data_IF_816434393124
#
_entry.id   IF_816434393124
#
_cell.length_a   1.000
_cell.length_b   1.000
_cell.length_c   1.000
_cell.angle_alpha   90.00
_cell.angle_beta   90.00
_cell.angle_gamma   90.00
#
_symmetry.space_group_name_H-M   'P 1'
#
loop_
_entity.id
_entity.type
_entity.pdbx_description
1 polymer ?
#
# COMPACT_ATOMS: atom_id res chain seq x y z
N UNK A 1 28.97 -2.87 -22.30
CA UNK A 1 27.50 -2.16 -21.02
C UNK A 1 26.56 -4.11 -20.25
N UNK A 2 27.45 -4.44 -19.48
CA UNK A 2 26.85 -5.99 -19.32
C UNK A 2 27.59 -6.43 -17.77
N UNK A 3 27.63 -5.21 -17.07
CA UNK A 3 27.85 -5.84 -15.54
C UNK A 3 27.31 -4.73 -14.59
N UNK A 4 26.00 -4.28 -14.53
CA UNK A 4 25.46 -3.74 -13.28
C UNK A 4 24.19 -3.81 -13.18
N UNK A 5 23.73 -5.05 -13.57
CA UNK A 5 22.55 -6.10 -13.61
C UNK A 5 22.72 -7.10 -12.41
N UNK A 6 24.44 -7.43 -12.46
CA UNK A 6 24.44 -8.97 -12.20
C UNK A 6 24.74 -8.69 -10.21
N UNK A 7 25.07 -7.51 -9.76
CA UNK A 7 25.05 -7.63 -8.38
C UNK A 7 23.61 -7.68 -7.42
N UNK A 8 22.45 -7.39 -7.72
CA UNK A 8 21.18 -7.18 -7.53
C UNK A 8 20.94 -8.58 -7.00
N UNK A 9 21.01 -9.68 -7.79
CA UNK A 9 20.39 -11.24 -7.39
C UNK A 9 21.51 -11.92 -6.35
N UNK A 10 22.56 -11.53 -5.99
CA UNK A 10 22.99 -12.47 -5.15
C UNK A 10 22.50 -12.08 -3.42
N UNK A 11 22.01 -11.43 -3.24
CA UNK A 11 21.27 -10.75 -1.88
C UNK A 11 19.96 -11.42 -1.39
N UNK A 12 18.71 -11.82 -2.34
CA UNK A 12 17.89 -12.33 -2.28
C UNK A 12 17.68 -13.58 -1.62
N UNK A 13 18.45 -14.20 -1.23
CA UNK A 13 18.49 -15.91 -1.40
C UNK A 13 18.59 -16.37 0.86
N UNK A 14 18.17 -15.13 1.10
CA UNK A 14 17.67 -15.46 2.41
C UNK A 14 16.48 -14.60 3.08
N UNK A 15 15.74 -15.22 4.04
CA UNK A 15 14.54 -13.93 4.45
C UNK A 15 13.35 -14.94 4.24
N UNK A 16 12.91 -15.96 5.00
CA UNK A 16 11.63 -16.51 5.28
C UNK A 16 11.09 -15.19 6.25
N UNK A 17 9.81 -14.81 5.96
CA UNK A 17 9.08 -13.64 6.14
C UNK A 17 8.20 -13.75 7.28
N UNK A 18 8.90 -13.46 8.69
CA UNK A 18 8.29 -13.34 9.69
C UNK A 18 7.76 -11.80 9.66
N UNK A 19 6.83 -11.28 9.82
CA UNK A 19 6.05 -9.87 9.86
C UNK A 19 6.85 -9.53 11.40
N UNK A 20 7.23 -8.58 11.70
CA UNK A 20 8.08 -7.61 12.64
C UNK A 20 6.27 -7.43 13.71
N UNK A 21 5.85 -8.09 14.65
CA UNK A 21 5.59 -7.53 15.48
C UNK A 21 5.87 -5.95 15.85
N UNK A 22 4.72 -4.91 15.89
CA UNK A 22 5.32 -3.54 16.31
C UNK A 22 5.48 -3.50 17.51
N UNK A 23 7.22 -3.14 17.94
CA UNK A 23 7.51 -2.97 19.59
C UNK A 23 6.98 -1.25 19.29
N UNK A 24 6.87 -0.70 20.33
CA UNK A 24 6.72 0.52 20.90
C UNK A 24 8.17 0.99 20.84
N UNK A 25 8.91 2.12 20.68
CA UNK A 25 10.15 2.51 20.64
C UNK A 25 10.02 3.84 20.43
N UNK A 26 10.01 4.70 21.52
CA UNK A 26 10.37 6.07 21.40
C UNK A 26 11.64 6.56 20.86
N UNK A 27 11.96 7.54 19.88
CA UNK A 27 12.76 8.00 20.28
C UNK A 27 12.68 9.59 19.46
N UNK A 28 13.42 10.78 20.17
CA UNK A 28 13.53 11.71 19.73
C UNK A 28 13.97 12.57 17.92
N UNK A 29 13.56 13.32 17.55
CA UNK A 29 14.18 13.87 17.02
C UNK A 29 15.06 14.25 15.77
N UNK A 30 14.67 14.19 14.63
CA UNK A 30 16.10 14.94 13.55
C UNK A 30 14.75 15.43 12.47
N UNK A 31 14.66 16.68 11.93
CA UNK A 31 13.89 17.50 11.37
C UNK A 31 14.88 17.77 10.09
N UNK A 32 14.25 17.61 9.01
CA UNK A 32 14.68 18.54 7.82
C UNK A 32 13.88 18.93 7.01
N UNK A 33 14.11 20.32 7.44
CA UNK A 33 13.21 21.15 6.41
C UNK A 33 12.86 21.35 4.69
N UNK A 34 11.59 20.56 4.13
CA UNK A 34 10.86 21.37 3.41
C UNK A 34 9.10 21.04 3.88
N UNK A 35 8.66 22.14 4.25
CA UNK A 35 7.49 21.67 4.76
C UNK A 35 6.12 22.11 4.16
N UNK A 36 6.10 20.97 3.23
CA UNK A 36 4.70 20.25 3.25
C UNK A 36 4.00 19.74 3.85
N UNK A 37 3.51 20.63 5.08
CA UNK A 37 2.73 20.66 5.63
C UNK A 37 1.03 19.75 5.15
N UNK A 38 1.46 18.36 4.69
CA UNK A 38 0.09 17.72 4.24
C UNK A 38 -0.63 17.56 5.16
N UNK A 39 -1.64 18.21 5.09
CA UNK A 39 -2.72 18.10 5.91
C UNK A 39 -3.89 16.90 5.31
N UNK A 40 -3.51 15.96 6.09
CA UNK A 40 -4.89 15.38 6.33
C UNK A 40 -6.10 15.76 6.68
N UNK A 41 -6.47 16.52 5.60
CA UNK A 41 -8.02 16.96 5.72
C UNK A 41 -8.71 15.90 5.46
N UNK A 42 -9.98 15.52 6.02
CA UNK A 42 -10.79 14.69 5.82
C UNK A 42 -11.94 15.18 6.93
N UNK A 43 -13.06 15.44 6.14
CA UNK A 43 -14.41 15.38 7.13
C UNK A 43 -14.69 14.92 7.77
N UNK A 44 -15.87 14.89 8.96
CA UNK A 44 -16.42 13.50 9.73
C UNK A 44 -17.53 13.11 8.30
N UNK A 45 -18.07 13.39 7.45
CA UNK A 45 -18.94 12.83 6.19
C UNK A 45 -18.15 12.17 5.22
N UNK A 46 -16.73 12.64 5.17
CA UNK A 46 -16.07 11.27 4.24
C UNK A 46 -15.56 10.49 5.01
N UNK A 47 -15.38 10.23 6.40
CA UNK A 47 -14.85 9.36 7.25
C UNK A 47 -15.86 8.26 7.35
N UNK A 48 -16.90 8.54 7.85
CA UNK A 48 -18.39 7.88 7.96
C UNK A 48 -18.70 7.38 6.21
N UNK A 49 -18.19 7.76 5.11
CA UNK A 49 -18.22 7.22 3.78
C UNK A 49 -16.92 6.52 3.86
N UNK A 50 -15.78 6.36 4.01
CA UNK A 50 -14.99 5.44 4.10
C UNK A 50 -14.95 4.25 4.78
N UNK A 51 -15.29 4.39 5.69
CA UNK A 51 -16.05 2.94 6.90
C UNK A 51 -16.47 2.30 6.17
N UNK A 52 -17.86 2.57 5.35
CA UNK A 52 -19.11 2.60 5.15
C UNK A 52 -18.54 1.65 3.56
N UNK A 53 -17.52 1.92 2.82
CA UNK A 53 -17.48 1.83 1.78
C UNK A 53 -16.75 0.81 1.33
N UNK A 54 -15.20 1.12 2.70
CA UNK A 54 -14.59 0.23 2.97
C UNK A 54 -14.85 -1.37 3.10
N UNK A 55 -16.13 -1.08 4.40
CA UNK A 55 -16.61 -2.64 4.96
C UNK A 55 -17.70 -2.86 3.50
N UNK A 56 -18.18 -2.47 2.69
CA UNK A 56 -19.07 -2.51 1.44
C UNK A 56 -18.14 -3.37 0.40
N UNK A 57 -16.99 -2.79 0.14
CA UNK A 57 -16.35 -3.11 -0.66
C UNK A 57 -15.61 -4.70 -0.23
N UNK A 58 -15.27 -4.57 0.64
CA UNK A 58 -14.33 -5.84 1.48
C UNK A 58 -15.33 -6.86 1.48
N UNK A 59 -16.49 -6.56 1.50
CA UNK A 59 -17.42 -7.58 1.71
C UNK A 59 -18.26 -8.51 0.65
N UNK A 60 -17.71 -7.47 -0.26
CA UNK A 60 -18.70 -8.01 -1.90
C UNK A 60 -17.68 -7.86 -2.93
N UNK A 61 -15.72 -8.29 -2.61
CA UNK A 61 -14.53 -8.27 -3.30
C UNK A 61 -13.21 -8.80 -2.86
N UNK A 62 -12.61 -9.61 -3.04
CA UNK A 62 -11.20 -9.68 -2.23
C UNK A 62 -10.25 -8.48 -2.92
N UNK A 63 -10.50 -7.02 -2.66
CA UNK A 63 -9.80 -6.45 -2.87
C UNK A 63 -8.36 -6.22 -3.19
N UNK A 64 -7.86 -7.15 -1.85
CA UNK A 64 -6.40 -7.14 -1.90
C UNK A 64 -6.08 -8.28 -3.18
N UNK A 65 -6.83 -9.53 -3.20
CA UNK A 65 -6.32 -10.60 -4.75
C UNK A 65 -6.83 -9.62 -5.96
N UNK A 66 -7.42 -8.46 -6.00
CA UNK A 66 -7.79 -8.06 -7.14
C UNK A 66 -7.01 -6.69 -7.63
N UNK A 67 -6.40 -6.17 -6.54
CA UNK A 67 -5.27 -5.24 -6.27
C UNK A 67 -3.80 -5.61 -7.27
N UNK A 68 -3.56 -7.10 -6.59
CA UNK A 68 -2.38 -7.81 -6.87
C UNK A 68 -2.66 -8.28 -8.36
N UNK A 69 -3.64 -9.07 -8.85
CA UNK A 69 -3.47 -9.30 -10.41
C UNK A 69 -3.88 -7.43 -10.98
N UNK A 70 -4.39 -6.64 -10.92
CA UNK A 70 -4.27 -5.95 -11.82
C UNK A 70 -2.71 -5.32 -11.82
N UNK A 71 -1.76 -5.52 -10.66
CA UNK A 71 -0.71 -5.11 -10.59
C UNK A 71 0.39 -6.14 -11.12
N UNK A 72 -0.39 -7.28 -11.20
CA UNK A 72 0.78 -8.61 -12.07
C UNK A 72 0.47 -8.51 -13.81
N UNK A 73 -0.99 -7.74 -14.61
CA UNK A 73 -1.26 -7.77 -15.52
C UNK A 73 -0.83 -6.37 -15.91
N UNK A 74 -0.28 -5.47 -15.41
CA UNK A 74 0.75 -4.06 -15.33
C UNK A 74 1.92 -4.16 -16.20
N UNK A 75 2.27 -4.20 -17.08
CA UNK A 75 3.63 -4.52 -17.61
C UNK A 75 4.48 -3.07 -17.37
N UNK A 76 3.93 -2.19 -16.71
CA UNK A 76 4.88 -0.74 -16.86
C UNK A 76 5.35 -1.00 -15.24
N UNK A 77 4.91 -1.86 -14.47
CA UNK A 77 5.31 -2.40 -12.93
C UNK A 77 5.92 -3.41 -12.89
N UNK A 78 7.32 -3.46 -12.52
CA UNK A 78 8.39 -4.20 -11.87
C UNK A 78 7.75 -5.49 -10.75
N UNK A 79 6.45 -5.21 -10.35
CA UNK A 79 5.66 -5.90 -9.52
C UNK A 79 5.59 -7.55 -10.05
N UNK A 80 5.47 -8.17 -10.99
CA UNK A 80 5.73 -9.53 -12.24
C UNK A 80 6.91 -9.53 -11.43
N UNK A 81 7.96 -8.94 -12.07
CA UNK A 81 9.21 -9.85 -11.69
C UNK A 81 9.86 -9.86 -10.10
N UNK A 82 9.62 -8.76 -9.31
CA UNK A 82 9.70 -8.95 -7.82
C UNK A 82 8.99 -10.45 -7.29
N UNK A 83 7.72 -10.39 -7.60
CA UNK A 83 6.61 -11.79 -7.16
C UNK A 83 7.59 -12.94 -7.87
N UNK A 84 8.22 -13.19 -8.80
CA UNK A 84 8.89 -14.40 -9.60
C UNK A 84 10.45 -14.68 -9.03
N UNK A 85 11.11 -13.34 -8.70
CA UNK A 85 12.16 -13.35 -7.99
C UNK A 85 12.41 -13.76 -6.31
N UNK A 86 11.50 -13.68 -5.76
CA UNK A 86 11.03 -14.02 -4.41
C UNK A 86 10.35 -15.54 -4.23
N UNK A 87 9.49 -15.89 -5.34
CA UNK A 87 8.78 -17.48 -5.36
C UNK A 87 9.83 -18.52 -6.26
N UNK A 88 10.61 -18.12 -6.70
CA UNK A 88 10.98 -18.91 -7.54
C UNK A 88 10.58 -19.98 -8.70
N UNK A 89 9.25 -19.25 -8.99
CA UNK A 89 8.37 -19.71 -9.99
C UNK A 89 7.96 -18.63 -11.04
N UNK A 90 7.73 -19.09 -12.48
CA UNK A 90 8.08 -18.15 -13.20
C UNK A 90 6.12 -18.21 -13.90
N UNK A 91 5.52 -16.92 -13.54
CA UNK A 91 4.06 -16.88 -13.52
C UNK A 91 3.31 -16.87 -14.94
N UNK A 92 4.17 -17.79 -15.59
CA UNK A 92 3.54 -17.33 -17.15
C UNK A 92 2.64 -16.55 -18.03
N UNK A 93 2.62 -16.11 -18.69
CA UNK A 93 2.39 -14.65 -19.83
C UNK A 93 0.58 -14.42 -19.80
N UNK A 94 0.16 -15.55 -19.09
CA UNK A 94 -1.44 -15.59 -19.03
C UNK A 94 -1.57 -13.98 -17.79
N UNK A 95 -3.16 -12.96 -18.41
CA UNK A 95 -3.90 -12.31 -17.36
C UNK A 95 -3.80 -13.24 -16.08
N UNK A 96 -3.90 -12.91 -15.02
CA UNK A 96 -3.98 -12.99 -13.70
C UNK A 96 -5.75 -12.49 -13.37
N UNK A 97 -6.62 -13.32 -12.60
CA UNK A 97 -7.13 -12.99 -12.27
C UNK A 97 -6.94 -13.13 -10.45
N UNK A 98 -8.09 -12.34 -9.72
CA UNK A 98 -8.46 -12.49 -8.34
C UNK A 98 -7.86 -13.71 -7.60
N UNK A 99 -8.47 -15.06 -8.44
CA UNK A 99 -8.58 -16.27 -8.06
C UNK A 99 -7.13 -16.89 -8.33
N UNK A 100 -6.52 -16.54 -9.41
CA UNK A 100 -5.42 -17.17 -9.38
C UNK A 100 -3.66 -16.55 -8.66
N UNK A 101 -4.31 -15.03 -8.22
CA UNK A 101 -3.22 -14.62 -6.97
C UNK A 101 -3.43 -15.50 -5.90
N UNK A 102 -4.89 -16.08 -5.24
CA UNK A 102 -5.14 -17.11 -4.28
C UNK A 102 -3.93 -18.37 -4.52
N UNK A 103 -3.75 -18.74 -5.06
CA UNK A 103 -2.61 -19.98 -5.78
C UNK A 103 -1.35 -19.50 -5.77
N UNK A 104 -0.59 -18.56 -5.48
CA UNK A 104 0.60 -18.50 -5.06
C UNK A 104 0.92 -17.54 -4.01
N UNK A 105 1.53 -18.34 -3.34
CA UNK A 105 1.60 -17.96 -1.63
C UNK A 105 2.24 -16.46 -1.51
N UNK A 106 3.01 -16.00 -2.28
CA UNK A 106 3.39 -14.89 -2.23
C UNK A 106 3.27 -13.52 -2.62
N UNK A 107 2.16 -13.80 -3.89
CA UNK A 107 1.06 -12.73 -4.10
C UNK A 107 0.24 -12.95 -3.31
N UNK A 108 -0.81 -13.84 -2.90
CA UNK A 108 -1.55 -13.57 -1.58
C UNK A 108 -1.43 -13.36 -0.31
N UNK A 109 0.37 -13.31 -0.14
CA UNK A 109 0.75 -12.54 1.17
C UNK A 109 0.64 -11.06 1.01
N UNK A 110 1.35 -10.76 0.01
CA UNK A 110 1.46 -9.20 -0.49
C UNK A 110 -0.37 -8.64 -0.28
N UNK A 111 -1.69 -9.55 -1.30
CA UNK A 111 -2.74 -9.12 -1.12
C UNK A 111 -3.14 -9.21 0.31
N UNK A 112 -3.51 -9.89 1.29
CA UNK A 112 -3.33 -10.09 2.77
C UNK A 112 -2.82 -8.59 3.35
N UNK A 113 -1.69 -8.36 3.15
CA UNK A 113 -0.86 -7.37 3.96
C UNK A 113 -1.64 -5.88 3.57
N UNK A 114 -2.08 -5.72 2.40
CA UNK A 114 -2.62 -4.70 2.09
C UNK A 114 -3.89 -4.37 2.28
N UNK A 115 -4.84 -5.11 2.75
CA UNK A 115 -6.19 -5.49 3.48
C UNK A 115 -5.91 -5.22 4.81
N UNK A 116 -4.72 -5.95 5.60
CA UNK A 116 -4.68 -5.55 6.69
C UNK A 116 -3.83 -4.08 7.55
N UNK A 117 -3.04 -3.70 6.40
CA UNK A 117 -3.10 -2.25 6.08
C UNK A 117 -4.02 -1.21 6.49
N UNK A 118 -5.16 -1.65 5.45
CA UNK A 118 -6.28 -0.51 4.97
C UNK A 118 -7.33 -0.81 5.65
N UNK A 119 -6.83 -1.74 6.67
CA UNK A 119 -7.95 -2.09 8.08
C UNK A 119 -7.56 -1.35 9.07
N UNK A 120 -6.27 -0.91 9.56
CA UNK A 120 -5.85 -0.29 10.22
C UNK A 120 -6.16 0.93 10.15
N UNK A 121 -5.27 1.40 8.35
CA UNK A 121 -5.93 3.06 8.45
C UNK A 121 -7.55 3.39 8.79
N UNK A 122 -8.26 2.55 7.84
CA UNK A 122 -9.78 2.88 8.85
C UNK A 122 -10.30 2.97 9.78
N UNK A 123 -9.37 2.24 10.74
CA UNK A 123 -10.09 1.91 12.32
C UNK A 123 -9.62 3.01 13.15
N UNK A 124 -8.27 3.92 12.17
CA UNK A 124 -7.57 5.45 12.79
C UNK A 124 -8.46 6.12 12.13
N UNK A 125 -9.20 6.23 11.57
CA UNK A 125 -9.53 7.86 10.98
C UNK A 125 -11.03 8.12 11.96
N UNK A 126 -11.02 7.61 12.95
CA UNK A 126 -12.12 8.43 13.98
C UNK A 126 -11.34 9.19 15.30
N UNK A 127 -9.98 8.41 15.33
CA UNK A 127 -9.09 9.19 16.26
C UNK A 127 -8.62 10.55 16.17
N UNK A 128 -8.41 11.54 16.94
CA UNK A 128 -8.56 13.20 17.24
C UNK A 128 -7.35 13.43 16.26
N UNK A 129 -6.32 12.39 16.49
CA UNK A 129 -4.83 12.49 15.82
C UNK A 129 -4.74 11.29 14.51
N UNK A 130 -5.79 11.51 14.08
CA UNK A 130 -5.97 10.18 12.86
C UNK A 130 -4.79 10.69 11.81
N UNK A 131 -4.54 11.78 11.55
CA UNK A 131 -3.40 12.20 10.85
C UNK A 131 -2.28 11.74 10.87
N UNK A 132 -1.43 11.83 12.67
CA UNK A 132 -0.33 11.66 12.59
C UNK A 132 -0.46 10.42 13.17
N UNK A 133 -1.44 9.52 13.35
CA UNK A 133 -0.99 8.21 13.25
C UNK A 133 -0.84 7.36 12.36
N UNK A 134 -2.02 7.77 11.14
CA UNK A 134 -2.00 7.15 9.85
C UNK A 134 -0.50 7.59 9.24
N UNK A 135 0.13 8.29 9.52
CA UNK A 135 1.30 8.88 8.86
C UNK A 135 2.41 8.13 9.55
N UNK A 136 2.09 7.43 10.99
CA UNK A 136 3.41 7.14 11.36
C UNK A 136 3.05 5.62 10.96
N UNK A 137 1.97 4.83 10.74
CA UNK A 137 1.72 3.38 10.35
C UNK A 137 2.01 3.52 8.82
N UNK A 138 1.78 4.56 8.17
CA UNK A 138 2.42 4.70 6.94
C UNK A 138 4.16 4.99 6.48
N UNK A 139 4.86 5.51 7.44
CA UNK A 139 6.23 5.99 7.48
C UNK A 139 6.70 4.52 7.51
N UNK A 140 6.29 3.94 9.17
CA UNK A 140 6.45 2.73 9.01
C UNK A 140 6.54 1.79 8.62
N UNK A 141 5.96 1.48 7.14
CA UNK A 141 5.60 0.53 6.53
C UNK A 141 6.32 0.42 5.50
N UNK A 142 6.45 2.22 4.99
CA UNK A 142 8.01 2.63 3.83
C UNK A 142 9.01 2.56 4.11
N UNK A 143 9.42 2.33 5.69
CA UNK A 143 10.51 2.23 6.11
C UNK A 143 10.62 0.62 6.13
N UNK A 144 9.61 -0.26 6.47
CA UNK A 144 10.00 -2.08 6.16
C UNK A 144 10.25 -1.97 4.80
N UNK A 145 9.41 -1.40 3.65
CA UNK A 145 9.58 -1.68 2.06
C UNK A 145 11.04 -1.23 2.01
N UNK A 146 11.61 -0.73 2.23
CA UNK A 146 13.24 -0.50 2.03
C UNK A 146 14.13 -1.12 2.25
N UNK A 147 13.77 -1.72 4.05
CA UNK A 147 14.58 -2.85 4.78
C UNK A 147 14.82 -3.98 4.21
N UNK A 148 13.48 -4.78 3.48
CA UNK A 148 12.99 -5.50 2.52
C UNK A 148 13.50 -5.28 1.04
N UNK A 149 14.61 -4.50 0.63
CA UNK A 149 15.00 -4.22 -1.04
C UNK A 149 14.07 -4.52 -1.61
N UNK A 150 12.41 -3.72 -1.43
CA UNK A 150 11.82 -3.49 -2.38
C UNK A 150 11.67 -2.21 -3.12
N UNK A 151 12.49 -2.13 -4.07
CA UNK A 151 12.77 -0.98 -4.45
C UNK A 151 11.57 -0.71 -5.35
N UNK A 152 10.64 0.47 -4.91
CA UNK A 152 9.25 0.66 -5.98
C UNK A 152 9.89 2.25 -6.74
N UNK A 153 10.04 2.01 -7.82
CA UNK A 153 10.37 3.07 -8.46
C UNK A 153 8.65 3.94 -8.58
N UNK A 154 9.11 5.37 -8.96
CA UNK A 154 7.91 6.62 -9.46
C UNK A 154 6.66 5.89 -9.86
N UNK A 155 6.61 4.79 -10.52
CA UNK A 155 5.53 4.03 -11.65
C UNK A 155 5.17 3.28 -10.88
N UNK A 156 6.15 2.77 -10.13
CA UNK A 156 5.23 1.54 -9.02
C UNK A 156 4.42 2.29 -8.15
N UNK A 157 4.95 3.35 -7.74
CA UNK A 157 3.62 3.73 -6.45
C UNK A 157 2.38 4.63 -7.22
N UNK A 158 2.48 4.91 -8.04
CA UNK A 158 1.49 5.31 -8.69
C UNK A 158 0.41 4.47 -9.75
N UNK A 159 1.02 3.19 -9.82
CA UNK A 159 0.66 2.00 -10.68
C UNK A 159 -0.58 0.85 -8.95
N UNK A 160 0.00 1.56 -7.89
CA UNK A 160 -0.37 0.68 -6.56
C UNK A 160 -1.82 1.89 -6.25
N UNK A 161 -1.35 3.11 -6.56
CA UNK A 161 -2.25 3.83 -5.98
C UNK A 161 -3.75 3.66 -7.64
N UNK A 162 -3.36 3.52 -8.51
CA UNK A 162 -4.85 3.54 -9.65
C UNK A 162 -5.19 2.05 -9.35
N UNK A 163 -4.32 0.83 -9.31
CA UNK A 163 -5.00 -0.14 -9.22
C UNK A 163 -5.86 -0.55 -7.74
N UNK A 164 -5.18 -0.05 -6.52
CA UNK A 164 -6.45 0.12 -5.62
C UNK A 164 -7.33 0.89 -5.81
N UNK A 165 -7.71 1.94 -6.20
CA UNK A 165 -8.75 2.78 -6.59
C UNK A 165 -9.38 1.94 -6.85
N UNK A 166 -8.97 1.59 -8.67
CA UNK A 166 -9.84 0.59 -9.49
C UNK A 166 -10.15 -0.61 -8.62
N UNK A 167 -10.04 -1.27 -7.73
CA UNK A 167 -10.18 -2.37 -7.27
C UNK A 167 -11.19 -1.85 -6.36
N UNK A 168 -11.49 -0.97 -5.67
CA UNK A 168 -12.24 -0.26 -4.47
C UNK A 168 -13.43 0.18 -5.40
N UNK A 169 -13.20 0.84 -6.38
CA UNK A 169 -14.39 1.83 -7.09
C UNK A 169 -14.90 0.08 -7.63
N UNK A 170 -14.62 -0.92 -8.46
CA UNK A 170 -14.96 -1.81 -8.78
C UNK A 170 -16.00 -2.63 -8.18
N UNK A 171 -15.60 -3.05 -6.72
CA UNK A 171 -16.24 -3.67 -5.67
C UNK A 171 -17.21 -2.80 -5.34
N UNK A 172 -17.25 -1.53 -5.56
CA UNK A 172 -18.48 -0.69 -4.85
C UNK A 172 -19.74 -0.59 -5.77
N UNK A 173 -19.25 -0.52 -7.39
CA UNK A 173 -20.11 -0.94 -8.22
C UNK A 173 -20.93 -2.63 -8.55
N UNK A 174 -19.92 -3.14 -8.35
CA UNK A 174 -20.30 -4.89 -8.37
C UNK A 174 -22.03 -4.87 -7.72
N UNK A 175 -21.77 -4.03 -6.45
CA UNK A 175 -23.05 -4.32 -5.16
C UNK A 175 -24.09 -3.14 -5.71
N UNK A 176 -23.99 -2.28 -6.57
CA UNK A 176 -25.44 -1.32 -7.37
C UNK A 176 -26.79 -1.98 -7.49
N UNK A 177 -27.00 -2.92 -6.99
CA UNK A 177 -28.48 -3.50 -6.42
C UNK A 177 -28.99 -3.18 -5.06
N UNK A 178 -29.33 -1.88 -5.12
CA UNK A 178 -30.24 -1.46 -3.96
C UNK A 178 -30.37 -2.16 -2.07
N UNK A 179 -29.14 -1.28 -1.58
CA UNK A 179 -29.04 -2.04 -0.57
C UNK A 179 -30.36 -0.65 0.45
N UNK A 180 -31.17 -1.01 0.49
CA UNK A 180 -32.11 -0.03 1.21
C UNK A 180 -31.97 -0.37 3.09
N UNK A 181 -30.76 -0.17 3.67
CA UNK A 181 -30.59 0.20 5.27
C UNK A 181 -30.49 2.00 5.09
N UNK A 182 -32.04 2.49 6.02
CA UNK A 182 -31.89 3.57 6.71
C UNK A 182 -32.19 4.70 5.61
N UNK A 183 -33.28 5.23 5.25
CA UNK A 183 -33.96 6.29 5.09
C UNK A 183 -33.06 7.94 4.19
N UNK A 184 -31.83 7.60 4.00
CA UNK A 184 -31.13 8.29 3.21
C UNK A 184 -30.65 7.62 2.00
N UNK A 185 -30.75 8.06 0.51
CA UNK A 185 -30.35 8.07 -0.48
C UNK A 185 -28.64 8.42 -0.52
N UNK A 186 -27.85 7.79 -0.30
CA UNK A 186 -26.55 8.11 -0.20
C UNK A 186 -26.29 7.50 -2.02
N UNK A 187 -26.84 7.88 -2.74
CA UNK A 187 -26.15 7.79 -4.13
C UNK A 187 -25.28 8.75 -4.45
N UNK A 188 -24.18 7.65 -3.79
CA UNK A 188 -22.63 8.78 -3.85
C UNK A 188 -22.63 9.14 -5.48
N UNK A 189 -22.14 10.32 -5.83
CA UNK A 189 -21.56 10.58 -6.85
C UNK A 189 -20.31 9.91 -7.15
N UNK A 190 -20.43 9.13 -7.92
CA UNK A 190 -19.26 8.31 -8.25
C UNK A 190 -17.88 8.96 -8.18
N UNK A 191 -17.77 10.28 -8.75
CA UNK A 191 -16.54 11.28 -8.42
C UNK A 191 -16.26 11.66 -6.92
N UNK A 192 -17.49 11.72 -6.77
CA UNK A 192 -16.69 11.96 -4.71
C UNK A 192 -16.69 11.04 -4.24
N UNK A 193 -17.07 10.11 -4.48
CA UNK A 193 -16.24 8.89 -3.84
C UNK A 193 -14.45 8.09 -4.55
N UNK A 194 -14.24 8.62 -5.83
CA UNK A 194 -13.07 8.47 -6.02
C UNK A 194 -12.15 9.43 -5.52
N UNK A 195 -12.63 10.82 -5.70
CA UNK A 195 -12.30 12.22 -4.86
C UNK A 195 -11.45 11.95 -3.44
N UNK A 196 -12.89 11.11 -2.53
CA UNK A 196 -12.51 10.87 -1.24
C UNK A 196 -11.48 9.45 -1.11
N UNK A 197 -11.18 8.31 -1.35
CA UNK A 197 -10.70 7.56 -1.48
C UNK A 197 -9.20 7.95 -2.33
N UNK A 198 -9.07 8.87 -3.39
CA UNK A 198 -7.91 9.55 -3.73
C UNK A 198 -7.29 10.15 -2.50
N UNK A 199 -8.19 11.03 -1.81
CA UNK A 199 -7.12 11.47 -0.54
C UNK A 199 -6.51 10.85 0.10
N UNK A 200 -7.18 9.81 0.97
CA UNK A 200 -6.56 8.87 1.60
C UNK A 200 -5.45 7.99 1.16
N UNK A 201 -5.60 7.09 0.29
CA UNK A 201 -4.35 6.58 -0.88
C UNK A 201 -3.44 7.37 -1.18
N UNK A 202 -4.07 9.08 -1.74
CA UNK A 202 -2.39 9.78 -2.31
C UNK A 202 -2.05 9.93 -0.39
N UNK A 203 -2.21 10.15 1.05
CA UNK A 203 -1.69 10.41 1.95
C UNK A 203 -0.75 9.40 2.58
N UNK A 204 -1.06 7.75 2.60
CA UNK A 204 -0.79 6.98 2.69
C UNK A 204 0.18 6.40 1.92
N UNK A 205 0.32 6.76 0.51
CA UNK A 205 1.65 6.71 -0.47
C UNK A 205 2.72 7.75 0.13
N UNK A 206 2.17 9.08 0.04
CA UNK A 206 3.14 10.13 0.66
C UNK A 206 3.62 9.91 1.67
N UNK A 207 3.01 9.05 2.89
CA UNK A 207 3.82 9.32 3.98
C UNK A 207 4.87 7.74 4.08
N UNK A 208 4.48 6.76 3.19
CA UNK A 208 5.46 5.23 3.14
C UNK A 208 6.74 6.30 2.46
N UNK A 209 6.49 7.14 1.30
CA UNK A 209 7.93 7.21 0.85
C UNK A 209 8.64 8.60 1.49
N UNK A 210 7.58 8.96 2.70
CA UNK A 210 8.44 10.00 3.49
C UNK A 210 9.13 8.45 4.69
N UNK A 211 8.75 7.65 5.19
CA UNK A 211 9.79 6.61 6.32
C UNK A 211 10.32 5.61 5.29
N UNK A 212 10.10 5.36 3.76
CA UNK A 212 11.70 4.89 3.10
C UNK A 212 12.61 5.36 2.65
N UNK A 213 12.39 6.92 2.21
CA UNK A 213 13.50 7.89 2.42
C UNK A 213 14.20 7.94 3.82
N UNK A 214 13.41 8.22 4.63
CA UNK A 214 14.44 8.56 5.83
C UNK A 214 14.96 7.38 6.46
N UNK A 215 14.53 5.72 6.48
CA UNK A 215 15.18 4.47 6.75
C UNK A 215 16.66 4.73 5.42
N UNK A 216 16.34 5.01 4.14
CA UNK A 216 17.46 5.21 3.13
C UNK A 216 18.54 5.81 3.53
N UNK A 217 18.17 7.32 4.24
CA UNK A 217 19.66 8.03 4.99
C UNK A 217 20.40 7.80 5.89
N UNK A 218 19.28 7.18 7.04
CA UNK A 218 20.05 6.68 8.24
C UNK A 218 20.77 5.18 7.65
N UNK A 219 20.45 4.69 6.69
CA UNK A 219 20.93 3.44 6.22
C UNK A 219 22.56 3.93 6.21
N UNK A 220 22.43 4.90 4.96
CA UNK A 220 23.70 5.49 4.10
C UNK A 220 24.58 6.06 5.61
N UNK A 221 23.95 6.55 6.40
CA UNK A 221 24.93 7.57 6.98
C UNK A 221 25.40 6.58 8.16
N UNK A 222 24.84 5.13 8.19
CA UNK A 222 25.75 4.17 9.12
C UNK A 222 26.58 3.55 8.65
N UNK A 223 27.09 3.49 7.58
CA UNK A 223 28.33 2.82 6.33
C UNK A 223 29.08 3.66 6.28
N UNK A 224 28.76 5.28 6.16
CA UNK A 224 30.04 5.54 6.46
C UNK A 224 30.61 5.81 7.85
N UNK A 225 30.19 5.51 8.86
CA UNK A 225 30.46 5.90 10.53
C UNK A 225 31.49 4.81 10.84
N UNK A 226 31.71 3.57 9.87
CA UNK A 226 32.52 2.82 9.83
C UNK A 226 33.67 2.51 9.19
N UNK A 227 33.98 3.62 8.21
CA UNK A 227 35.12 3.64 7.52
C UNK A 227 36.16 4.69 8.39
N UNK A 228 36.08 4.86 9.34
CA UNK A 228 36.82 6.04 9.98
C UNK A 228 37.92 5.42 11.07
#
# INVERSE_FOLDING_TARGET
>A
MGLRIALNLKAAKRFEISMPRVADSCVHGVSPSSSIRNTFNISSQEIQYLKYSWERASSASDIGCELVARLLNDNRTRFRALIESHSGHLLGSSNFTADDVKKFKRARAVASGVVMFFNQVISKLDEPDAADKISLLSQSLGASHFRMKVWFQAENWLCVKNCLLDAIMTALRKNGGSSLLCGKRHMHNIKRATDVWYKVIQFVIQNMKRGFLAEALTSDSSCNRNNK
#
